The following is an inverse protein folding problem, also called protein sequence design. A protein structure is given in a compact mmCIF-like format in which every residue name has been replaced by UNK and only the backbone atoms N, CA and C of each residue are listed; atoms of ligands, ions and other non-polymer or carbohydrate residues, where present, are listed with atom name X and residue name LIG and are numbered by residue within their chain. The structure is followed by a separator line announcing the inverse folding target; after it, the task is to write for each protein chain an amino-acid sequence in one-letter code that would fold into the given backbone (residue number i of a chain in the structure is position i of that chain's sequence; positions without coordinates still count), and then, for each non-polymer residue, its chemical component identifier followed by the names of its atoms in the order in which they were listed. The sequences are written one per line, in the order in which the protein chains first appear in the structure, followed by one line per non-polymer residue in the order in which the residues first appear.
data_IF_733094382293
#
_entry.id   IF_733094382293
#
_cell.length_a   1.000
_cell.length_b   1.000
_cell.length_c   1.000
_cell.angle_alpha   90.00
_cell.angle_beta   90.00
_cell.angle_gamma   90.00
#
_symmetry.space_group_name_H-M   'P 1'
#
loop_
_entity.id
_entity.type
_entity.pdbx_description
1 polymer ?
#
# COMPACT_ATOMS: atom_id res chain seq x y z
N UNK A 1 -20.67 18.51 19.57
CA UNK A 1 -20.97 18.57 18.39
C UNK A 1 -21.69 20.08 18.31
N UNK A 2 -22.21 20.59 19.18
CA UNK A 2 -22.82 22.06 18.90
C UNK A 2 -21.43 22.97 19.50
N UNK A 3 -20.61 23.23 20.09
CA UNK A 3 -19.29 23.67 20.10
C UNK A 3 -18.44 23.63 19.38
N UNK A 4 -18.15 22.81 18.66
CA UNK A 4 -17.30 22.44 17.23
C UNK A 4 -18.03 23.32 16.30
N UNK A 5 -19.51 23.67 16.14
CA UNK A 5 -20.16 23.82 15.01
C UNK A 5 -19.89 25.47 15.27
N UNK A 6 -19.72 26.09 16.05
CA UNK A 6 -19.66 27.65 16.94
C UNK A 6 -18.27 28.44 16.37
N UNK A 7 -17.30 26.83 16.14
CA UNK A 7 -15.95 27.72 15.90
C UNK A 7 -15.79 28.41 14.90
N UNK A 8 -16.27 28.99 14.36
CA UNK A 8 -15.76 29.70 12.73
C UNK A 8 -14.69 30.92 12.73
N UNK A 9 -14.10 31.16 14.53
CA UNK A 9 -13.42 32.26 14.30
C UNK A 9 -12.18 31.72 14.67
N UNK A 10 -11.86 30.50 14.80
CA UNK A 10 -10.88 29.74 15.25
C UNK A 10 -9.61 29.28 13.64
N UNK A 11 -8.47 29.50 14.18
CA UNK A 11 -7.28 29.24 13.53
C UNK A 11 -6.94 27.59 13.10
N UNK A 12 -7.00 27.02 14.70
CA UNK A 12 -6.61 25.56 14.91
C UNK A 12 -8.16 25.22 15.93
N UNK A 13 -8.37 23.99 15.36
CA UNK A 13 -9.45 23.05 16.33
C UNK A 13 -8.62 21.86 16.82
N UNK A 14 -8.31 22.16 18.08
CA UNK A 14 -7.43 21.02 18.95
C UNK A 14 -8.87 20.08 19.64
N UNK A 15 -8.67 19.19 19.68
CA UNK A 15 -10.00 17.87 20.82
C UNK A 15 -8.95 17.09 21.65
N UNK A 16 -9.53 16.51 22.17
CA UNK A 16 -9.25 15.11 22.97
C UNK A 16 -10.33 13.77 22.34
N UNK A 17 -9.43 13.07 22.09
CA UNK A 17 -10.12 11.42 22.36
C UNK A 17 -9.86 10.68 20.91
N UNK A 18 -10.52 9.77 20.70
CA UNK A 18 -10.70 9.05 20.06
C UNK A 18 -11.08 8.65 18.67
N UNK A 19 -10.44 7.89 18.10
CA UNK A 19 -10.89 7.71 16.25
C UNK A 19 -12.57 8.12 15.97
N UNK A 20 -13.62 7.66 17.05
CA UNK A 20 -15.07 7.69 17.38
C UNK A 20 -15.22 9.40 17.61
N UNK A 21 -14.30 10.25 18.22
CA UNK A 21 -14.24 11.78 18.44
C UNK A 21 -14.05 12.05 17.20
N UNK A 22 -12.34 11.87 16.40
CA UNK A 22 -12.17 12.01 15.23
C UNK A 22 -13.33 12.21 14.37
N UNK A 23 -13.86 11.15 14.17
CA UNK A 23 -15.39 11.14 12.78
C UNK A 23 -16.65 12.26 13.42
N UNK A 24 -16.61 12.19 14.74
CA UNK A 24 -18.13 13.63 15.24
C UNK A 24 -17.29 14.84 14.77
N UNK A 25 -15.55 15.10 15.05
CA UNK A 25 -15.72 16.43 14.36
C UNK A 25 -15.41 16.65 12.99
N UNK A 26 -15.03 15.50 12.20
CA UNK A 26 -15.07 15.40 10.70
C UNK A 26 -16.62 15.59 10.48
N UNK A 27 -17.66 14.87 11.07
CA UNK A 27 -18.95 15.61 10.60
C UNK A 27 -19.46 16.62 11.41
N UNK A 28 -18.85 17.45 11.91
CA UNK A 28 -19.03 19.23 12.54
C UNK A 28 -18.18 20.17 11.57
N UNK A 29 -17.37 20.09 11.40
CA UNK A 29 -16.04 20.86 10.56
C UNK A 29 -15.59 20.40 9.24
N UNK A 30 -15.90 19.02 8.78
CA UNK A 30 -15.41 18.82 7.66
C UNK A 30 -13.76 19.40 7.18
N UNK A 31 -13.67 19.96 6.31
CA UNK A 31 -12.23 20.71 6.11
C UNK A 31 -12.28 21.80 6.11
N UNK A 32 -13.46 22.56 6.64
CA UNK A 32 -13.72 23.94 6.90
C UNK A 32 -12.58 24.72 7.57
N UNK A 33 -11.61 24.14 8.26
CA UNK A 33 -10.59 24.25 9.19
C UNK A 33 -9.55 23.57 9.70
N UNK A 34 -8.49 23.78 10.30
CA UNK A 34 -7.11 22.74 10.69
C UNK A 34 -7.87 22.19 11.91
N UNK A 35 -7.24 20.68 12.09
CA UNK A 35 -7.88 20.17 12.82
C UNK A 35 -6.16 19.52 13.53
N UNK A 36 -5.86 19.27 15.20
CA UNK A 36 -5.58 18.38 15.69
C UNK A 36 -6.58 18.01 16.70
N UNK A 37 -5.70 16.49 16.82
CA UNK A 37 -6.25 15.13 17.64
C UNK A 37 -5.24 14.97 18.94
N UNK A 38 -5.60 15.17 20.35
CA UNK A 38 -4.90 14.56 21.30
C UNK A 38 -5.15 13.77 22.03
N UNK A 39 -4.08 12.14 21.79
CA UNK A 39 -5.10 11.18 21.82
C UNK A 39 -5.29 10.67 23.29
N UNK A 40 -6.60 10.35 23.92
CA UNK A 40 -7.00 10.02 25.37
C UNK A 40 -6.81 8.51 25.46
N UNK A 41 -6.13 7.94 24.66
CA UNK A 41 -5.67 6.42 24.70
C UNK A 41 -4.89 5.65 24.15
N UNK A 42 -4.84 4.24 23.91
CA UNK A 42 -3.74 3.92 23.09
C UNK A 42 -3.85 3.32 21.47
N UNK A 43 -4.70 3.44 21.22
CA UNK A 43 -5.03 3.09 20.06
C UNK A 43 -5.84 3.66 18.74
N UNK A 44 -5.38 5.03 18.57
CA UNK A 44 -5.63 5.92 17.58
C UNK A 44 -5.19 4.96 16.25
N UNK A 45 -6.36 5.52 15.22
CA UNK A 45 -5.64 5.10 13.97
C UNK A 45 -5.84 6.12 12.47
N UNK A 46 -6.54 7.19 13.14
CA UNK A 46 -6.72 7.92 12.07
C UNK A 46 -5.53 8.99 12.40
N UNK A 47 -5.36 9.73 11.01
CA UNK A 47 -4.17 10.52 11.09
C UNK A 47 -3.95 11.83 11.31
N UNK A 48 -4.99 12.09 12.15
CA UNK A 48 -5.16 13.40 12.70
C UNK A 48 -4.49 13.94 13.78
N UNK A 49 -4.02 12.49 14.52
CA UNK A 49 -3.98 12.45 16.12
C UNK A 49 -2.13 12.90 16.21
N UNK A 50 -2.08 13.70 16.96
CA UNK A 50 -0.67 13.94 17.42
C UNK A 50 0.03 12.49 18.10
N UNK A 51 1.50 12.18 18.20
CA UNK A 51 1.73 10.70 18.61
C UNK A 51 1.42 10.85 20.54
N UNK A 52 1.44 12.30 21.32
CA UNK A 52 1.10 12.41 22.38
C UNK A 52 0.70 13.33 22.92
N UNK A 53 0.17 13.77 23.73
CA UNK A 53 0.03 14.98 24.38
C UNK A 53 0.55 15.93 24.67
N UNK A 54 1.78 15.67 24.80
CA UNK A 54 2.89 16.88 24.41
C UNK A 54 3.29 17.46 23.83
N UNK A 55 3.51 16.14 22.07
CA UNK A 55 3.63 16.26 20.78
C UNK A 55 2.63 17.46 19.78
N UNK A 56 1.38 17.26 20.57
CA UNK A 56 0.02 18.21 20.28
C UNK A 56 0.26 19.70 20.48
N UNK A 57 0.87 20.01 22.08
CA UNK A 57 1.42 20.93 22.69
C UNK A 57 2.83 21.73 21.58
N UNK A 58 3.72 20.54 21.37
CA UNK A 58 4.40 21.37 20.57
C UNK A 58 4.15 22.02 18.77
N UNK A 59 2.95 21.08 18.52
CA UNK A 59 2.51 21.31 17.16
C UNK A 59 1.47 22.70 17.39
N UNK A 60 0.81 22.68 18.27
CA UNK A 60 0.14 23.92 18.52
C UNK A 60 1.35 24.90 18.42
N UNK A 61 2.18 24.64 19.53
CA UNK A 61 3.28 25.96 19.79
C UNK A 61 3.75 26.51 18.12
N UNK A 62 4.01 25.92 17.09
CA UNK A 62 4.81 25.98 16.25
C UNK A 62 3.81 26.09 14.79
N UNK A 63 2.32 26.12 15.68
CA UNK A 63 0.94 26.19 14.51
C UNK A 63 1.47 27.88 14.04
N UNK A 64 1.63 28.53 15.11
CA UNK A 64 1.84 29.69 14.81
C UNK A 64 3.05 30.53 14.09
N UNK A 65 4.33 29.53 13.71
CA UNK A 65 4.86 29.55 12.97
C UNK A 65 4.34 29.49 11.24
N UNK A 66 3.58 28.82 10.94
CA UNK A 66 2.40 29.01 9.75
C UNK A 66 3.10 27.23 9.41
N UNK A 67 2.80 26.61 9.87
CA UNK A 67 3.18 25.28 9.35
C UNK A 67 1.85 24.31 8.35
N UNK A 68 2.65 24.18 7.44
CA UNK A 68 1.78 23.66 6.35
C UNK A 68 0.93 22.85 6.37
N UNK A 69 -0.04 22.56 6.09
CA UNK A 69 -1.68 22.03 6.11
C UNK A 69 -1.74 20.71 5.05
N UNK A 70 -2.26 19.92 5.49
CA UNK A 70 -2.60 18.61 4.83
C UNK A 70 -3.65 18.38 4.84
N UNK A 71 -4.15 17.42 3.95
CA UNK A 71 -5.71 16.44 4.11
C UNK A 71 -5.42 15.28 4.52
N UNK A 72 -5.86 14.71 5.14
CA UNK A 72 -5.68 13.51 6.69
C UNK A 72 -6.51 12.75 6.75
N UNK A 73 -6.71 11.01 6.50
CA UNK A 73 -7.83 10.79 6.66
C UNK A 73 -8.39 10.03 8.49
N UNK A 74 -9.64 10.34 8.34
CA UNK A 74 -10.30 10.12 9.37
C UNK A 74 -11.02 8.97 9.06
N UNK A 75 -10.00 7.92 10.13
CA UNK A 75 -10.75 6.17 9.88
C UNK A 75 -11.67 5.69 10.98
N UNK A 76 -12.47 4.91 11.04
CA UNK A 76 -13.54 4.27 11.97
C UNK A 76 -12.73 3.18 11.69
N UNK A 77 -12.72 2.36 13.43
CA UNK A 77 -12.68 0.89 13.72
C UNK A 77 -14.07 0.06 13.36
N UNK A 78 -14.25 -0.79 12.64
CA UNK A 78 -15.02 -1.32 12.97
C UNK A 78 -15.16 -2.18 14.72
N UNK A 79 -15.70 -1.85 15.56
CA UNK A 79 -15.71 -2.11 17.15
C UNK A 79 -16.36 -3.75 16.66
N UNK A 80 -16.89 -4.57 16.08
CA UNK A 80 -17.79 -5.19 15.99
C UNK A 80 -16.95 -6.55 15.73
N UNK A 81 -16.23 -6.27 14.14
CA UNK A 81 -14.98 -6.96 13.96
C UNK A 81 -13.81 -7.12 14.62
N UNK A 82 -13.49 -6.19 15.62
CA UNK A 82 -12.39 -5.90 16.28
C UNK A 82 -12.29 -6.59 17.50
N UNK A 83 -14.23 -6.37 18.26
CA UNK A 83 -13.87 -7.55 19.45
C UNK A 83 -13.90 -9.09 18.99
N UNK A 84 -13.85 -9.04 17.46
CA UNK A 84 -13.70 -10.71 17.01
C UNK A 84 -12.64 -10.81 16.81
N UNK A 85 -11.93 -10.08 17.07
CA UNK A 85 -10.03 -10.13 16.62
C UNK A 85 -9.77 -9.52 15.44
N UNK A 86 -10.37 -9.07 14.52
CA UNK A 86 -10.20 -8.45 13.63
C UNK A 86 -10.09 -6.96 12.83
N UNK A 87 -8.87 -6.35 12.88
CA UNK A 87 -8.84 -5.29 12.46
C UNK A 87 -9.37 -4.88 11.11
N UNK A 88 -10.74 -4.39 11.19
CA UNK A 88 -11.20 -3.58 9.87
C UNK A 88 -11.45 -2.29 9.79
N UNK A 89 -10.68 -0.95 9.20
CA UNK A 89 -10.32 -0.26 9.07
C UNK A 89 -11.78 0.47 8.21
N UNK A 90 -12.06 1.45 8.05
CA UNK A 90 -12.79 1.81 7.39
C UNK A 90 -13.11 3.67 7.06
N UNK A 91 -12.36 4.37 6.18
CA UNK A 91 -12.33 5.82 5.62
C UNK A 91 -13.68 6.43 5.76
N UNK A 92 -13.78 7.32 6.97
CA UNK A 92 -14.79 8.44 6.71
C UNK A 92 -15.17 9.61 6.18
N UNK A 93 -14.07 10.39 6.20
CA UNK A 93 -13.01 11.53 4.77
C UNK A 93 -11.81 11.42 5.40
N UNK A 94 -11.76 13.25 5.19
CA UNK A 94 -10.56 13.89 5.73
C UNK A 94 -10.77 14.91 5.67
N UNK A 95 -9.74 15.45 6.87
CA UNK A 95 -9.84 17.44 7.69
C UNK A 95 -8.44 17.89 7.15
N UNK A 96 -8.26 18.72 7.44
CA UNK A 96 -6.92 19.52 6.91
C UNK A 96 -6.62 19.72 8.56
N UNK A 97 -5.05 18.96 8.41
CA UNK A 97 -4.09 18.56 9.39
C UNK A 97 -2.77 19.50 9.33
N UNK A 98 -1.89 20.23 10.47
CA UNK A 98 -1.02 20.68 10.62
C UNK A 98 0.21 19.84 10.16
N UNK A 99 0.83 20.05 9.32
CA UNK A 99 2.40 18.85 8.81
C UNK A 99 3.28 18.83 9.47
N UNK A 100 3.39 17.75 10.61
CA UNK A 100 4.62 17.87 11.37
C UNK A 100 5.38 16.00 12.01
N UNK A 101 6.53 15.95 11.81
CA UNK A 101 6.99 14.53 12.42
C UNK A 101 6.10 13.99 13.20
N UNK A 102 5.61 14.88 14.15
CA UNK A 102 4.81 14.14 15.53
C UNK A 102 3.80 13.58 15.46
N UNK A 103 2.72 13.85 14.01
CA UNK A 103 1.37 13.85 13.96
C UNK A 103 1.92 12.47 13.45
N UNK A 104 0.39 11.75 13.68
CA UNK A 104 0.50 10.47 13.55
C UNK A 104 0.23 10.11 11.53
N UNK A 105 1.30 9.48 11.02
CA UNK A 105 1.23 9.32 9.60
C UNK A 105 -0.14 9.34 8.97
N UNK A 106 -0.52 10.23 7.64
CA UNK A 106 -1.48 10.19 6.53
C UNK A 106 -1.42 8.51 6.12
N UNK A 107 -1.77 7.48 6.84
CA UNK A 107 -2.16 6.16 6.03
C UNK A 107 -3.00 6.35 4.61
N UNK A 108 -2.55 6.99 3.75
CA UNK A 108 -3.00 7.07 2.25
C UNK A 108 -3.72 5.72 1.70
N UNK A 109 -4.53 5.19 2.75
CA UNK A 109 -5.36 3.82 2.52
C UNK A 109 -6.30 3.77 1.12
N UNK A 110 -7.01 5.11 1.30
CA UNK A 110 -7.77 5.12 0.25
C UNK A 110 -7.07 5.55 -1.44
N UNK A 111 -5.96 5.82 -1.76
CA UNK A 111 -5.00 6.24 -2.65
C UNK A 111 -4.13 5.04 -3.28
N UNK A 112 -3.92 4.26 -2.42
CA UNK A 112 -3.19 3.41 -2.26
C UNK A 112 -3.52 2.29 -3.02
N UNK A 113 -4.40 1.77 -2.33
CA UNK A 113 -5.98 0.88 -2.84
C UNK A 113 -6.97 1.40 -3.83
N UNK A 114 -7.06 2.62 -4.32
CA UNK A 114 -7.66 2.99 -5.22
C UNK A 114 -6.21 3.01 -6.35
N UNK A 115 -5.41 2.84 -6.33
CA UNK A 115 -3.99 3.35 -7.39
C UNK A 115 -4.02 1.40 -7.30
N UNK A 116 -3.82 0.46 -6.55
CA UNK A 116 -3.94 -1.02 -6.71
C UNK A 116 -4.58 -1.54 -7.45
N UNK A 117 -5.93 -0.74 -7.32
CA UNK A 117 -7.07 -1.46 -7.98
C UNK A 117 -7.23 -1.17 -9.72
N UNK A 118 -6.26 -0.10 -9.87
CA UNK A 118 -6.23 0.96 -11.30
C UNK A 118 -5.28 -0.10 -11.57
N UNK A 119 -3.86 -0.05 -11.15
CA UNK A 119 -2.91 -0.80 -11.54
C UNK A 119 -3.32 -2.34 -12.07
N UNK A 120 -4.40 -2.92 -11.03
CA UNK A 120 -5.01 -4.58 -11.16
C UNK A 120 -6.00 -4.61 -12.61
N UNK A 121 -6.46 -3.73 -12.66
CA UNK A 121 -7.55 -3.44 -13.82
C UNK A 121 -6.63 -3.11 -15.03
N UNK A 122 -5.34 -2.86 -14.92
CA UNK A 122 -4.67 -2.72 -16.39
C UNK A 122 -4.13 -4.16 -16.57
N UNK A 123 -3.50 -4.58 -15.09
CA UNK A 123 -2.68 -5.82 -15.69
C UNK A 123 -3.64 -6.76 -15.92
N UNK A 124 -5.32 -7.20 -15.36
CA UNK A 124 -5.54 -8.35 -16.02
C UNK A 124 -6.19 -7.96 -17.38
N UNK A 125 -5.93 -6.84 -17.93
CA UNK A 125 -6.50 -6.67 -19.38
C UNK A 125 -5.62 -6.76 -19.95
N UNK A 126 -4.25 -6.71 -19.38
CA UNK A 126 -3.11 -6.96 -20.46
C UNK A 126 -2.86 -8.40 -20.52
N UNK A 127 -3.75 -9.23 -19.75
CA UNK A 127 -3.44 -10.95 -19.75
C UNK A 127 -3.62 -11.60 -20.98
N UNK A 128 -2.65 -12.18 -21.32
CA UNK A 128 -3.87 -13.37 -22.34
C UNK A 128 -3.80 -14.87 -21.93
N UNK A 129 -4.40 -15.47 -22.67
CA UNK A 129 -4.85 -16.74 -22.28
C UNK A 129 -3.85 -17.95 -22.62
N UNK A 130 -2.89 -17.68 -23.39
CA UNK A 130 -1.63 -18.55 -23.73
C UNK A 130 -0.66 -19.11 -22.23
N UNK A 131 -0.33 -17.24 -22.16
CA UNK A 131 0.96 -17.08 -21.27
C UNK A 131 0.67 -17.82 -19.58
N UNK A 132 1.22 -18.15 -19.12
CA UNK A 132 1.46 -18.54 -17.68
C UNK A 132 1.92 -17.56 -16.83
N UNK A 133 1.08 -16.97 -15.98
CA UNK A 133 1.35 -15.79 -14.98
C UNK A 133 1.87 -16.07 -13.32
N UNK A 134 3.15 -15.67 -13.20
CA UNK A 134 3.46 -16.48 -11.44
C UNK A 134 3.39 -15.03 -10.66
N UNK A 135 2.53 -15.30 -9.83
CA UNK A 135 1.99 -13.83 -9.79
C UNK A 135 2.48 -14.17 -7.62
N UNK A 136 3.28 -12.95 -7.83
CA UNK A 136 3.98 -12.70 -6.16
C UNK A 136 2.68 -12.52 -4.93
N UNK A 137 3.26 -12.67 -3.71
CA UNK A 137 2.81 -12.13 -2.55
C UNK A 137 2.76 -10.80 -2.45
N UNK A 138 1.61 -9.93 -1.69
CA UNK A 138 1.58 -9.01 -1.42
C UNK A 138 0.47 -7.92 -1.62
N UNK A 139 0.29 -7.05 -1.16
CA UNK A 139 -1.45 -5.90 -0.92
C UNK A 139 -1.48 -5.73 -2.29
N UNK A 140 -0.23 -5.39 -3.46
CA UNK A 140 -1.16 -5.03 -4.92
C UNK A 140 -0.84 -6.28 -5.62
N UNK A 141 -0.12 -6.95 -5.83
CA UNK A 141 -0.59 -8.72 -6.55
C UNK A 141 -1.95 -9.43 -5.58
N UNK A 142 -2.24 -8.94 -4.76
CA UNK A 142 -3.47 -9.59 -4.11
C UNK A 142 -5.09 -8.77 -4.76
N UNK A 143 -4.95 -7.76 -5.56
CA UNK A 143 -5.76 -6.88 -6.08
C UNK A 143 -6.26 -7.69 -7.17
N UNK A 144 -4.59 -7.68 -7.58
CA UNK A 144 -5.05 -8.59 -8.73
C UNK A 144 -5.96 -10.01 -8.76
N UNK A 145 -5.21 -10.80 -7.87
CA UNK A 145 -6.09 -11.78 -7.72
C UNK A 145 -7.49 -11.83 -7.34
N UNK A 146 -8.00 -10.62 -7.02
CA UNK A 146 -9.42 -10.49 -6.49
C UNK A 146 -10.02 -9.67 -7.69
N UNK A 147 -9.44 -9.23 -8.72
CA UNK A 147 -10.06 -8.57 -10.11
C UNK A 147 -10.65 -10.16 -10.84
N UNK A 148 -9.62 -10.65 -11.16
CA UNK A 148 -9.15 -12.31 -11.25
C UNK A 148 -10.64 -13.45 -11.48
N UNK A 149 -10.90 -12.73 -10.10
CA UNK A 149 -12.29 -13.40 -9.34
C UNK A 149 -11.92 -15.17 -9.10
N UNK A 150 -10.69 -14.92 -8.29
CA UNK A 150 -9.83 -16.58 -8.06
C UNK A 150 -9.40 -16.31 -6.41
N UNK A 151 -9.64 -17.29 -5.88
CA UNK A 151 -9.50 -17.87 -4.56
C UNK A 151 -7.92 -17.49 -4.19
N UNK A 152 -6.96 -16.60 -4.46
CA UNK A 152 -5.76 -16.24 -4.47
C UNK A 152 -5.66 -15.97 -3.26
N UNK A 153 -3.75 -16.34 -2.93
CA UNK A 153 -2.98 -16.34 -0.94
C UNK A 153 -2.61 -14.96 -1.87
N UNK A 154 -2.82 -14.32 0.08
CA UNK A 154 -2.11 -13.29 0.03
C UNK A 154 -0.46 -12.72 0.29
N UNK A 155 -0.11 -14.01 1.20
CA UNK A 155 1.48 -14.12 1.56
C UNK A 155 2.09 -15.39 0.38
N UNK A 156 1.60 -15.82 -0.46
CA UNK A 156 1.70 -16.93 -1.29
C UNK A 156 2.00 -16.45 -2.47
N UNK A 157 2.87 -17.50 -3.60
CA UNK A 157 2.62 -17.28 -4.81
C UNK A 157 1.41 -18.41 -5.64
N UNK A 158 1.02 -18.01 -6.59
CA UNK A 158 -0.23 -18.59 -7.18
C UNK A 158 0.12 -18.03 -8.41
N UNK A 159 -0.30 -19.53 -9.10
CA UNK A 159 -0.36 -19.25 -10.73
C UNK A 159 -1.47 -19.59 -11.40
N UNK A 160 -1.23 -18.74 -12.75
CA UNK A 160 -2.59 -18.60 -13.30
C UNK A 160 -2.41 -18.55 -14.61
N UNK A 161 -3.53 -19.22 -15.83
CA UNK A 161 -3.36 -19.62 -17.21
C UNK A 161 -4.79 -18.85 -17.54
N UNK A 162 -4.78 -18.57 -18.54
CA UNK A 162 -6.71 -17.92 -18.72
C UNK A 162 -7.27 -17.79 -17.71
N UNK A 163 -6.91 -16.21 -17.21
CA UNK A 163 -7.30 -15.99 -16.42
C UNK A 163 -7.82 -17.22 -15.18
N UNK A 164 -7.34 -18.37 -15.08
CA UNK A 164 -7.65 -19.40 -14.05
C UNK A 164 -7.14 -19.72 -13.37
N UNK A 165 -6.99 -20.12 -11.89
CA UNK A 165 -6.01 -20.54 -10.97
C UNK A 165 -5.86 -22.03 -11.57
N UNK A 166 -4.14 -22.19 -11.07
CA UNK A 166 -3.74 -23.46 -11.52
C UNK A 166 -3.14 -23.61 -10.88
N UNK A 167 -2.43 -23.01 -9.73
CA UNK A 167 -2.14 -23.85 -8.62
C UNK A 167 -2.03 -22.61 -8.08
N UNK A 168 -2.47 -23.04 -6.48
CA UNK A 168 -2.66 -21.87 -5.09
C UNK A 168 -1.28 -21.97 -4.07
N UNK A 169 -0.73 -21.00 -3.59
CA UNK A 169 0.42 -21.34 -2.72
C UNK A 169 1.44 -22.06 -3.16
N UNK A 170 1.80 -21.68 -4.48
CA UNK A 170 2.83 -22.88 -5.34
C UNK A 170 4.17 -23.49 -4.73
N UNK A 171 4.64 -24.53 -4.57
CA UNK A 171 6.12 -23.76 -4.13
C UNK A 171 6.55 -23.93 -5.43
N UNK A 172 8.38 -24.09 -5.56
CA UNK A 172 9.37 -23.63 -6.27
C UNK A 172 9.06 -25.01 -7.34
N UNK A 173 8.83 -26.29 -7.08
CA UNK A 173 8.15 -27.23 -7.74
C UNK A 173 7.49 -27.42 -8.45
N UNK A 174 6.18 -27.20 -8.23
CA UNK A 174 4.67 -26.39 -8.39
C UNK A 174 4.99 -25.47 -9.90
N UNK A 175 5.68 -24.58 -9.43
CA UNK A 175 6.03 -23.33 -10.38
C UNK A 175 6.76 -24.21 -11.29
N UNK A 176 7.45 -24.46 -11.83
CA UNK A 176 8.64 -25.30 -12.21
C UNK A 176 7.48 -26.16 -13.51
N UNK A 177 6.64 -26.94 -12.73
CA UNK A 177 5.78 -27.74 -13.24
C UNK A 177 4.63 -27.29 -14.30
N UNK A 178 4.40 -25.63 -13.77
CA UNK A 178 3.72 -25.29 -13.89
C UNK A 178 4.01 -24.14 -15.76
N UNK A 179 4.80 -24.50 -15.34
CA UNK A 179 5.39 -23.16 -16.47
C UNK A 179 5.45 -23.69 -17.97
N UNK A 180 5.02 -23.11 -19.05
CA UNK A 180 4.43 -22.97 -20.38
C UNK A 180 5.28 -22.43 -21.60
N UNK A 181 4.84 -22.73 -22.34
CA UNK A 181 6.03 -22.49 -23.96
C UNK A 181 5.91 -20.38 -23.10
N UNK A 182 5.17 -20.01 -22.92
CA UNK A 182 4.79 -18.21 -22.73
C UNK A 182 4.74 -17.93 -20.89
N UNK A 183 5.77 -17.68 -20.78
CA UNK A 183 5.60 -17.33 -18.78
C UNK A 183 5.89 -16.07 -18.51
N UNK A 184 5.15 -15.30 -17.41
CA UNK A 184 5.83 -13.86 -17.05
C UNK A 184 5.85 -13.93 -15.56
N UNK A 185 6.23 -13.41 -15.00
CA UNK A 185 6.68 -12.59 -13.00
C UNK A 185 5.93 -11.93 -12.70
N UNK A 186 4.65 -11.48 -11.90
CA UNK A 186 4.14 -10.40 -11.48
C UNK A 186 4.37 -10.54 -10.40
N UNK A 187 5.20 -8.98 -10.03
CA UNK A 187 5.95 -9.30 -8.54
C UNK A 187 5.69 -7.64 -8.01
N UNK A 188 5.38 -7.44 -6.75
CA UNK A 188 5.77 -6.15 -5.94
C UNK A 188 6.63 -6.03 -5.03
N UNK A 189 7.09 -4.96 -5.10
CA UNK A 189 8.15 -4.68 -4.09
C UNK A 189 8.28 -4.91 -2.93
N UNK A 190 8.96 -5.34 -1.84
CA UNK A 190 8.80 -5.71 -0.88
C UNK A 190 9.56 -4.29 0.13
N UNK A 191 7.84 -3.98 0.90
CA UNK A 191 7.23 -2.69 1.49
C UNK A 191 8.94 -2.37 2.11
N UNK A 192 9.55 -0.91 2.33
CA UNK A 192 10.35 -0.72 3.27
C UNK A 192 12.03 -0.75 2.73
N UNK A 193 12.46 -1.66 1.45
CA UNK A 193 13.23 -2.42 1.49
C UNK A 193 13.56 -2.69 -0.01
N UNK A 194 12.65 -2.76 -1.45
CA UNK A 194 12.35 -2.46 -2.51
C UNK A 194 13.06 -3.87 -3.09
N UNK A 195 13.32 -4.78 -2.24
CA UNK A 195 13.18 -6.10 -2.87
C UNK A 195 12.13 -6.73 -4.05
N UNK A 196 12.36 -7.10 -5.16
CA UNK A 196 11.44 -7.56 -6.03
C UNK A 196 11.97 -9.42 -6.33
N UNK A 197 13.50 -10.01 -5.44
CA UNK A 197 13.39 -11.08 -5.98
C UNK A 197 14.08 -11.29 -4.49
N UNK A 198 14.23 -12.70 -3.85
CA UNK A 198 14.45 -13.54 -2.91
C UNK A 198 13.89 -12.93 -1.63
N UNK A 199 13.75 -11.93 -1.18
CA UNK A 199 12.96 -11.97 0.02
C UNK A 199 11.90 -11.68 0.05
N UNK A 200 10.66 -12.70 0.46
CA UNK A 200 9.52 -12.71 0.45
C UNK A 200 8.65 -13.15 -0.80
N UNK A 201 9.36 -13.81 -1.73
CA UNK A 201 9.12 -14.42 -2.86
C UNK A 201 10.14 -15.81 -3.20
N UNK A 202 10.90 -16.29 -2.14
CA UNK A 202 11.68 -17.57 -2.37
C UNK A 202 11.26 -18.49 -3.18
N UNK A 203 10.44 -18.69 -3.35
CA UNK A 203 9.95 -19.74 -4.11
C UNK A 203 9.59 -19.23 -5.70
N UNK A 204 10.09 -18.07 -5.87
CA UNK A 204 10.46 -17.86 -7.34
C UNK A 204 12.22 -18.17 -7.46
N UNK A 205 12.49 -18.86 -7.90
CA UNK A 205 14.11 -19.11 -7.38
C UNK A 205 14.40 -18.96 -9.19
N UNK A 206 15.88 -18.76 -8.55
CA UNK A 206 17.13 -18.25 -9.68
C UNK A 206 16.53 -18.85 -11.08
N UNK A 207 17.01 -20.61 -11.29
CA UNK A 207 16.25 -20.96 -12.28
C UNK A 207 14.62 -21.23 -12.87
N UNK A 208 13.57 -20.87 -12.51
CA UNK A 208 12.19 -20.28 -13.02
C UNK A 208 12.56 -18.17 -13.53
N UNK A 209 13.20 -17.85 -12.94
CA UNK A 209 13.41 -16.54 -12.99
C UNK A 209 14.46 -15.99 -15.15
N UNK A 210 15.76 -17.44 -14.75
CA UNK A 210 16.15 -17.83 -16.04
C UNK A 210 15.46 -18.00 -17.07
N UNK A 211 14.80 -19.40 -16.70
CA UNK A 211 13.37 -19.60 -17.36
C UNK A 211 12.50 -19.06 -18.26
N UNK A 212 12.33 -17.12 -17.36
CA UNK A 212 11.11 -16.50 -17.54
C UNK A 212 11.53 -15.40 -18.69
N UNK A 213 12.92 -15.20 -18.32
CA UNK A 213 13.93 -14.22 -18.73
C UNK A 213 13.03 -12.75 -18.34
N UNK A 214 13.85 -11.76 -18.28
CA UNK A 214 14.28 -10.19 -17.73
C UNK A 214 12.68 -9.49 -18.19
N UNK A 215 12.81 -9.84 -19.44
CA UNK A 215 11.63 -9.06 -20.76
C UNK A 215 10.09 -9.67 -19.94
N UNK A 216 10.58 -10.55 -19.41
CA UNK A 216 8.77 -11.11 -18.60
C UNK A 216 8.45 -10.95 -17.47
N UNK A 217 9.34 -10.24 -16.93
CA UNK A 217 9.19 -9.12 -15.85
C UNK A 217 8.18 -8.35 -15.88
N UNK A 218 6.85 -8.73 -14.94
CA UNK A 218 5.98 -7.13 -14.83
C UNK A 218 6.25 -7.00 -13.01
N UNK A 219 6.72 -5.85 -12.88
CA UNK A 219 6.59 -5.26 -11.70
C UNK A 219 5.65 -3.86 -11.41
N UNK A 220 4.93 -4.21 -10.79
CA UNK A 220 3.65 -3.59 -10.02
C UNK A 220 3.75 -2.80 -8.62
N UNK A 221 3.67 -1.55 -8.74
CA UNK A 221 3.44 -0.78 -7.47
C UNK A 221 2.51 0.28 -7.39
N UNK A 222 2.09 0.47 -6.10
CA UNK A 222 1.60 2.14 -5.77
C UNK A 222 3.02 2.95 -6.03
N UNK A 223 2.31 4.17 -6.07
CA UNK A 223 3.31 5.49 -6.53
C UNK A 223 3.87 5.63 -4.93
N UNK A 224 2.58 5.65 -3.77
CA UNK A 224 3.39 6.10 -2.72
C UNK A 224 4.65 5.12 -2.26
N UNK A 225 4.23 3.69 -2.44
CA UNK A 225 5.40 2.96 -2.57
C UNK A 225 6.92 3.06 -2.89
N UNK A 226 6.61 3.71 -3.89
CA UNK A 226 8.09 3.81 -5.14
C UNK A 226 8.86 5.22 -4.46
N UNK A 227 7.76 6.20 -3.98
CA UNK A 227 8.74 7.05 -3.71
C UNK A 227 9.20 6.61 -2.26
N UNK A 228 9.32 5.86 -1.58
CA UNK A 228 9.66 5.78 -0.49
C UNK A 228 10.91 4.98 -0.83
N UNK A 229 11.30 4.28 -1.81
CA UNK A 229 12.30 3.11 -2.32
C UNK A 229 13.36 3.95 -3.15
N UNK A 230 14.98 4.26 -2.70
CA UNK A 230 16.06 4.83 -3.77
C UNK A 230 16.04 3.76 -4.82
N UNK A 231 15.75 2.54 -4.57
CA UNK A 231 15.95 1.78 -5.79
C UNK A 231 15.35 0.53 -5.40
N UNK A 232 15.80 -0.57 -6.39
CA UNK A 232 14.67 -1.84 -6.43
C UNK A 232 15.55 -3.12 -6.05
N UNK A 233 15.46 -3.71 -5.35
CA UNK A 233 17.16 -5.06 -5.06
C UNK A 233 16.72 -6.27 -5.61
N UNK A 234 17.83 -7.30 -5.74
CA UNK A 234 17.83 -8.45 -5.83
C UNK A 234 18.56 -9.23 -4.60
N UNK A 235 18.43 -10.28 -4.93
CA UNK A 235 19.20 -11.85 -4.07
C UNK A 235 18.09 -13.18 -4.24
N UNK A 236 18.83 -13.23 -5.57
CA UNK A 236 18.31 -14.46 -6.25
C UNK A 236 19.30 -15.51 -5.36
N UNK A 237 20.35 -15.45 -4.61
CA UNK A 237 21.30 -16.45 -4.26
C UNK A 237 22.01 -17.38 -5.33
N UNK A 238 22.01 -15.80 -7.05
CA UNK A 238 22.73 -16.10 -8.32
C UNK A 238 23.25 -15.17 -8.56
N UNK A 239 24.50 -14.56 -8.81
CA UNK A 239 25.53 -13.57 -8.65
C UNK A 239 25.12 -13.29 -10.18
N UNK A 240 25.17 -14.09 -11.31
CA UNK A 240 25.22 -14.07 -12.66
C UNK A 240 23.46 -13.21 -12.92
N UNK A 241 22.71 -13.73 -12.61
CA UNK A 241 21.71 -13.53 -12.22
C UNK A 241 21.13 -12.37 -11.90
N UNK A 242 21.71 -12.04 -10.35
CA UNK A 242 21.44 -10.70 -9.87
C UNK A 242 22.20 -9.81 -10.75
N UNK A 243 23.35 -9.96 -11.55
CA UNK A 243 24.25 -8.88 -12.36
C UNK A 243 23.22 -8.43 -13.41
N UNK A 244 22.57 -9.34 -13.84
CA UNK A 244 21.98 -9.57 -15.28
C UNK A 244 20.90 -8.83 -14.88
N UNK A 245 19.89 -8.93 -13.97
CA UNK A 245 18.83 -8.00 -13.45
C UNK A 245 19.07 -6.37 -13.21
N UNK A 246 20.35 -6.29 -12.92
CA UNK A 246 20.74 -4.58 -12.57
C UNK A 246 20.56 -3.87 -13.47
N UNK A 247 20.25 -2.30 -13.45
CA UNK A 247 20.53 -1.33 -14.24
C UNK A 247 18.75 -1.07 -14.35
N UNK A 248 18.00 -0.63 -15.28
CA UNK A 248 16.94 -0.10 -14.90
C UNK A 248 15.23 -1.16 -15.14
N UNK A 249 14.32 -0.73 -15.03
CA UNK A 249 12.82 -1.64 -15.36
C UNK A 249 11.95 -0.78 -14.66
N UNK A 250 10.82 -1.02 -16.09
CA UNK A 250 9.81 -0.38 -16.04
C UNK A 250 8.60 -1.04 -14.87
N UNK A 251 8.08 -0.16 -13.79
CA UNK A 251 7.60 -0.56 -12.79
C UNK A 251 5.88 0.09 -13.02
N UNK A 252 4.46 -0.64 -13.40
CA UNK A 252 3.33 -0.39 -13.15
C UNK A 252 3.06 0.44 -12.24
N UNK A 253 2.66 1.85 -12.15
CA UNK A 253 2.32 2.72 -11.52
C UNK A 253 0.12 3.19 -11.45
N UNK A 254 -0.09 2.75 -12.24
CA UNK A 254 -1.88 3.39 -12.52
C UNK A 254 -1.66 2.62 -13.95
N UNK A 255 -2.71 3.09 -14.64
CA UNK A 255 -3.25 2.47 -15.66
C UNK A 255 -2.64 3.18 -17.18
N UNK A 256 -1.96 2.10 -17.84
CA UNK A 256 -0.55 2.14 -18.67
C UNK A 256 0.19 3.30 -17.95
N UNK A 257 0.33 3.55 -16.84
CA UNK A 257 1.67 4.18 -16.31
C UNK A 257 2.76 3.63 -15.58
N UNK A 258 4.04 4.15 -16.24
CA UNK A 258 4.84 3.47 -15.82
C UNK A 258 5.87 4.06 -15.10
N UNK A 259 6.95 4.19 -14.13
CA UNK A 259 8.02 4.60 -13.77
C UNK A 259 9.02 4.08 -13.96
N UNK A 260 10.27 4.70 -14.31
CA UNK A 260 11.45 3.69 -14.57
C UNK A 260 12.26 3.59 -13.06
N UNK A 261 12.71 2.82 -12.64
CA UNK A 261 13.19 2.20 -11.70
C UNK A 261 14.39 1.84 -11.56
N UNK A 262 15.84 2.02 -10.85
CA UNK A 262 16.40 1.59 -10.58
C UNK A 262 17.01 0.26 -10.07
N UNK A 263 17.49 -0.80 -10.30
CA UNK A 263 17.83 -2.23 -9.82
C UNK A 263 19.12 -2.10 -9.63
N UNK A 264 19.30 -2.73 -8.39
CA UNK A 264 20.69 -3.07 -7.44
C UNK A 264 20.22 -4.47 -6.81
#
# INVERSE_FOLDING_TARGET
MNAARNMEECDILVFVGGDGTAADVLNAVGKKMPVLGVPAGVKMYSAVFAYTPRHAAEIVDEFADELPLEEREVVDVDEEAFRKGNLVLSIKGYMIVPVHKSVQASKMYSEESESKRIIAEYVVESMDDDTVYIIGSGSTTYEVKKLLNIEGTFLGIDVVKGKKLICKDASEEEIKKALGVKNKILISPLGGHGFIFGRGNEQISAEIIKKVGKENIMVISSPEKLASLPSLKVDTGDAELDESLHGYIEVITGYKEKKIMRVE
#
